data_IF_300728808603
#
_entry.id   IF_300728808603
#
_cell.length_a   1.000
_cell.length_b   1.000
_cell.length_c   1.000
_cell.angle_alpha   90.00
_cell.angle_beta   90.00
_cell.angle_gamma   90.00
#
_symmetry.space_group_name_H-M   'P 1'
#
loop_
_entity.id
_entity.type
_entity.pdbx_description
1 polymer ?
#
# COMPACT_ATOMS: atom_id res chain seq x y z
N UNK A 1 -45.21 23.74 -41.01
CA UNK A 1 -44.83 24.52 -39.92
C UNK A 1 -45.70 24.80 -38.44
N UNK A 2 -45.28 23.73 -37.94
CA UNK A 2 -45.66 23.58 -36.51
C UNK A 2 -44.53 23.38 -35.45
N UNK A 3 -44.29 24.40 -34.51
CA UNK A 3 -43.17 24.41 -33.18
C UNK A 3 -42.79 23.28 -32.84
N UNK A 4 -41.92 22.27 -32.51
CA UNK A 4 -41.00 21.60 -31.83
C UNK A 4 -40.77 22.61 -30.72
N UNK A 5 -41.67 21.57 -29.52
CA UNK A 5 -41.23 22.15 -27.98
C UNK A 5 -39.80 21.97 -27.43
N UNK A 6 -38.78 22.90 -27.32
CA UNK A 6 -37.66 22.35 -26.58
C UNK A 6 -37.66 21.25 -25.42
N UNK A 7 -36.99 20.31 -25.64
CA UNK A 7 -37.18 19.42 -24.48
C UNK A 7 -35.91 19.87 -23.56
N UNK A 8 -36.11 20.27 -22.42
CA UNK A 8 -35.23 20.74 -21.03
C UNK A 8 -34.14 19.58 -20.98
N UNK A 9 -32.86 20.18 -21.09
CA UNK A 9 -31.85 18.94 -20.61
C UNK A 9 -31.25 19.15 -19.01
N UNK A 10 -31.29 17.97 -18.43
CA UNK A 10 -31.52 17.21 -17.83
C UNK A 10 -30.33 17.80 -17.22
N UNK A 11 -30.08 18.63 -15.43
CA UNK A 11 -28.86 19.55 -14.90
C UNK A 11 -28.19 18.61 -14.84
N UNK A 12 -27.02 18.48 -14.92
CA UNK A 12 -25.69 17.31 -14.56
C UNK A 12 -25.44 17.47 -13.06
N UNK A 13 -25.38 16.86 -12.47
CA UNK A 13 -24.87 16.82 -10.77
C UNK A 13 -23.88 16.41 -10.63
N UNK A 14 -23.20 16.74 -10.21
CA UNK A 14 -21.62 17.18 -9.72
C UNK A 14 -21.43 15.91 -8.39
N UNK A 15 -21.17 14.95 -8.86
CA UNK A 15 -20.95 13.91 -8.14
C UNK A 15 -19.94 14.20 -7.41
N UNK A 16 -18.75 14.61 -8.61
CA UNK A 16 -17.21 14.44 -8.24
C UNK A 16 -16.23 15.36 -6.78
N UNK A 17 -17.64 16.04 -6.39
CA UNK A 17 -17.67 16.99 -4.80
C UNK A 17 -17.40 16.18 -3.51
N UNK A 18 -18.46 15.14 -3.65
CA UNK A 18 -18.34 14.53 -2.27
C UNK A 18 -17.44 13.06 -1.85
N UNK A 19 -16.61 12.64 -3.54
CA UNK A 19 -15.60 11.83 -3.23
C UNK A 19 -14.41 11.68 -2.55
N UNK A 20 -14.01 12.89 -2.77
CA UNK A 20 -12.76 13.43 -1.46
C UNK A 20 -13.33 13.74 0.15
N UNK A 21 -14.66 13.76 -0.36
CA UNK A 21 -15.34 13.79 1.28
C UNK A 21 -15.52 12.18 2.01
N UNK A 22 -15.93 11.12 1.42
CA UNK A 22 -15.89 9.78 1.65
C UNK A 22 -14.24 9.08 1.28
N UNK A 23 -13.26 9.78 0.75
CA UNK A 23 -12.07 9.24 0.56
C UNK A 23 -11.66 9.54 2.10
N UNK A 24 -11.66 10.79 2.83
CA UNK A 24 -11.10 10.98 3.89
C UNK A 24 -11.49 10.67 4.83
N UNK A 25 -12.94 10.52 5.27
CA UNK A 25 -13.49 9.25 5.95
C UNK A 25 -13.58 8.46 6.21
N UNK A 26 -12.74 7.67 5.03
CA UNK A 26 -12.13 6.52 4.83
C UNK A 26 -10.59 6.28 5.36
N UNK A 27 -10.39 7.02 5.24
CA UNK A 27 -8.79 7.48 6.10
C UNK A 27 -8.65 7.78 7.12
N UNK A 28 -9.68 8.78 7.99
CA UNK A 28 -9.37 8.78 9.23
C UNK A 28 -9.88 7.78 9.88
N UNK A 29 -11.09 6.71 9.26
CA UNK A 29 -11.40 5.68 9.93
C UNK A 29 -10.02 4.68 10.32
N UNK A 30 -9.83 4.35 9.12
CA UNK A 30 -8.42 3.49 9.48
C UNK A 30 -7.56 4.14 10.42
N UNK A 31 -7.07 5.46 10.07
CA UNK A 31 -5.77 5.66 11.27
C UNK A 31 -6.38 5.58 12.78
N UNK A 32 -7.71 6.18 13.10
CA UNK A 32 -8.19 5.54 14.77
C UNK A 32 -8.12 4.03 15.06
N UNK A 33 -8.49 3.61 14.00
CA UNK A 33 -8.79 1.68 14.21
C UNK A 33 -7.03 1.49 13.97
N UNK A 34 -5.75 1.54 13.82
CA UNK A 34 -4.86 1.68 13.82
C UNK A 34 -4.12 1.94 14.94
N UNK A 35 -4.31 3.49 15.49
CA UNK A 35 -4.02 3.99 16.76
C UNK A 35 -4.69 2.93 18.18
N UNK A 36 -6.23 2.57 18.36
CA UNK A 36 -6.64 1.99 19.04
C UNK A 36 -6.25 1.05 19.35
N UNK A 37 -5.31 0.02 18.05
CA UNK A 37 -5.24 -1.86 18.39
C UNK A 37 -3.91 -1.44 19.13
N UNK A 38 -2.93 -0.06 18.56
CA UNK A 38 -1.68 0.12 19.22
C UNK A 38 -1.54 0.06 20.35
N UNK A 39 -3.05 0.95 21.06
CA UNK A 39 -3.00 1.53 22.48
C UNK A 39 -3.45 -0.04 23.30
N UNK A 40 -4.28 -0.40 22.78
CA UNK A 40 -4.71 -1.86 23.70
C UNK A 40 -3.54 -3.00 23.45
N UNK A 41 -2.77 -3.13 22.38
CA UNK A 41 -1.75 -3.88 22.37
C UNK A 41 -0.62 -3.59 23.23
N UNK A 42 -0.25 -2.54 24.46
CA UNK A 42 0.55 -2.32 25.15
C UNK A 42 1.55 -1.03 24.75
N UNK A 43 0.99 -0.17 23.54
CA UNK A 43 1.80 0.80 22.95
C UNK A 43 3.28 0.77 22.71
N UNK A 44 3.56 1.49 21.85
CA UNK A 44 5.67 1.89 21.52
C UNK A 44 6.05 2.31 23.08
N UNK A 45 5.54 1.80 24.46
CA UNK A 45 6.44 2.08 25.34
C UNK A 45 6.09 0.33 26.22
N UNK A 46 6.62 -0.30 26.23
CA UNK A 46 7.27 -1.57 26.32
C UNK A 46 7.79 -0.93 28.03
N UNK A 47 7.19 -0.85 28.89
CA UNK A 47 7.72 -0.36 30.39
C UNK A 47 8.90 -1.93 30.56
N UNK A 48 9.81 -1.09 30.80
CA UNK A 48 11.01 -2.20 31.25
C UNK A 48 10.34 -2.58 33.10
N UNK A 49 10.38 -4.29 33.08
CA UNK A 49 9.83 -4.71 34.15
C UNK A 49 10.75 -4.03 34.84
N UNK A 50 10.23 -2.85 36.05
CA UNK A 50 11.10 -2.86 37.27
C UNK A 50 11.85 -3.71 38.06
N UNK A 51 13.13 -3.50 38.25
CA UNK A 51 13.77 -4.67 39.12
C UNK A 51 13.21 -4.47 40.87
N UNK A 52 12.76 -6.01 40.73
CA UNK A 52 12.04 -6.03 42.26
C UNK A 52 13.40 -5.78 43.70
N UNK A 53 13.02 -5.44 44.55
CA UNK A 53 13.92 -5.25 45.85
C UNK A 53 14.60 -6.43 45.80
N UNK A 54 15.92 -6.46 45.88
CA UNK A 54 16.37 -7.45 46.14
C UNK A 54 16.74 -7.92 47.78
N UNK A 55 15.80 -8.68 48.43
CA UNK A 55 15.86 -9.53 49.70
C UNK A 55 16.90 -9.94 49.72
N UNK A 56 18.13 -10.40 50.95
CA UNK A 56 19.39 -10.29 51.51
C UNK A 56 19.65 -11.70 50.35
N UNK A 57 21.00 -11.74 50.76
CA UNK A 57 21.73 -13.09 49.68
C UNK A 57 21.12 -14.41 50.16
N UNK A 58 20.59 -15.20 49.75
CA UNK A 58 20.28 -16.81 49.87
C UNK A 58 21.87 -16.90 49.08
N UNK A 59 22.38 -18.22 49.57
CA UNK A 59 23.41 -18.82 49.48
C UNK A 59 23.79 -18.95 48.17
N UNK A 60 24.48 -18.75 47.05
CA UNK A 60 24.90 -19.09 45.56
C UNK A 60 25.46 -20.77 45.92
N UNK A 61 24.04 -21.32 45.00
CA UNK A 61 24.03 -22.76 45.06
C UNK A 61 25.17 -22.67 43.70
N UNK A 62 26.13 -23.46 43.45
CA UNK A 62 27.19 -23.45 42.19
C UNK A 62 26.09 -23.44 40.97
N UNK A 63 25.71 -22.23 40.24
CA UNK A 63 25.26 -22.09 38.88
C UNK A 63 25.88 -23.30 38.19
N UNK A 64 25.06 -24.21 37.94
CA UNK A 64 25.03 -25.02 37.00
C UNK A 64 24.47 -24.63 35.51
N UNK A 65 25.67 -24.61 34.58
CA UNK A 65 25.69 -23.79 33.47
C UNK A 65 24.19 -24.51 33.03
N UNK A 66 22.75 -24.29 33.28
CA UNK A 66 21.63 -24.49 31.70
C UNK A 66 22.31 -23.82 30.92
N UNK A 67 22.55 -25.04 30.11
CA UNK A 67 22.38 -25.09 28.54
C UNK A 67 21.04 -24.14 28.01
N UNK A 68 20.82 -23.30 27.11
CA UNK A 68 19.16 -22.56 26.88
C UNK A 68 18.77 -24.36 26.54
N UNK A 69 17.85 -24.75 26.92
CA UNK A 69 16.89 -25.46 26.90
C UNK A 69 16.69 -24.94 25.15
N UNK A 70 17.12 -26.12 24.42
CA UNK A 70 16.39 -26.00 22.97
C UNK A 70 14.90 -26.02 23.12
N UNK A 71 13.98 -25.04 22.38
CA UNK A 71 12.49 -24.94 22.44
C UNK A 71 12.08 -26.30 21.65
N UNK A 72 11.07 -26.93 21.93
CA UNK A 72 10.47 -28.08 22.01
C UNK A 72 9.91 -27.95 20.54
N UNK A 73 10.43 -28.32 19.33
CA UNK A 73 10.34 -28.67 18.28
C UNK A 73 11.84 -28.93 17.44
N UNK A 74 13.02 -29.09 17.94
CA UNK A 74 14.07 -30.09 17.47
C UNK A 74 13.80 -31.42 17.25
N UNK A 75 12.65 -31.88 16.68
CA UNK A 75 12.69 -33.00 15.95
C UNK A 75 12.76 -33.05 14.61
N UNK A 76 13.58 -33.77 13.98
CA UNK A 76 14.00 -33.72 12.73
C UNK A 76 12.85 -33.52 11.52
N UNK A 77 11.33 -34.17 12.01
CA UNK A 77 10.54 -34.55 11.64
C UNK A 77 9.48 -33.22 11.67
N UNK A 78 9.71 -32.41 12.52
CA UNK A 78 8.74 -30.90 12.54
C UNK A 78 9.79 -29.97 12.27
N UNK A 79 11.27 -29.87 11.66
CA UNK A 79 11.81 -29.50 11.26
C UNK A 79 11.69 -29.75 9.25
N UNK A 80 12.04 -30.99 8.62
CA UNK A 80 11.24 -30.93 7.77
C UNK A 80 9.67 -30.38 7.11
N UNK A 81 8.72 -30.89 7.90
CA UNK A 81 7.68 -30.30 7.95
C UNK A 81 7.51 -28.71 7.75
N UNK A 82 8.60 -27.86 8.62
CA UNK A 82 8.61 -26.69 8.25
C UNK A 82 9.12 -26.21 7.35
N UNK A 83 9.96 -26.79 6.90
CA UNK A 83 11.21 -26.37 5.34
C UNK A 83 9.74 -26.27 4.39
N UNK A 84 8.67 -27.75 4.19
CA UNK A 84 8.11 -27.88 3.02
C UNK A 84 7.41 -27.21 2.90
N UNK A 85 6.74 -26.07 4.34
CA UNK A 85 5.46 -25.20 4.24
C UNK A 85 6.45 -23.88 3.92
N UNK A 86 7.87 -23.50 4.44
CA UNK A 86 8.39 -22.37 3.94
C UNK A 86 8.53 -22.56 2.01
N UNK A 87 9.04 -24.22 1.68
CA UNK A 87 9.50 -23.66 0.17
C UNK A 87 7.89 -23.53 -0.33
N UNK A 88 6.54 -23.99 0.14
CA UNK A 88 5.13 -23.55 -0.34
C UNK A 88 5.00 -22.08 -0.60
N UNK A 89 5.46 -21.68 0.37
CA UNK A 89 4.77 -20.02 0.78
C UNK A 89 5.82 -19.04 0.20
N UNK A 90 7.60 -19.53 -0.44
CA UNK A 90 7.87 -18.54 -1.08
C UNK A 90 7.79 -19.36 -3.26
N UNK A 91 7.42 -20.21 -3.14
CA UNK A 91 6.26 -20.53 -4.82
C UNK A 91 5.23 -19.66 -4.87
N UNK A 92 4.74 -19.38 -3.78
CA UNK A 92 3.40 -18.96 -3.95
C UNK A 92 3.81 -17.18 -3.91
N UNK A 93 5.15 -16.18 -3.06
CA UNK A 93 5.63 -15.49 -3.38
C UNK A 93 6.01 -15.05 -4.83
N UNK A 94 6.77 -15.76 -4.73
CA UNK A 94 7.29 -15.48 -6.59
C UNK A 94 6.38 -15.53 -7.54
N UNK A 95 5.10 -16.56 -7.43
CA UNK A 95 4.04 -16.40 -8.37
C UNK A 95 3.18 -14.95 -8.23
N UNK A 96 3.49 -14.11 -7.30
CA UNK A 96 2.50 -13.06 -6.56
C UNK A 96 3.66 -11.68 -7.09
N UNK A 97 4.64 -11.88 -7.34
CA UNK A 97 5.70 -10.79 -7.60
C UNK A 97 5.59 -10.91 -9.23
N UNK A 98 5.48 -12.25 -9.62
CA UNK A 98 5.25 -12.00 -10.84
C UNK A 98 3.67 -11.24 -11.42
N UNK A 99 3.01 -11.93 -10.80
CA UNK A 99 1.66 -11.20 -11.47
C UNK A 99 1.89 -9.93 -11.05
N UNK A 100 2.42 -9.13 -9.80
CA UNK A 100 2.94 -7.89 -9.15
C UNK A 100 3.42 -7.04 -10.60
N UNK A 101 4.49 -7.18 -10.91
CA UNK A 101 5.58 -7.56 -11.90
C UNK A 101 4.79 -7.13 -13.24
N UNK A 102 3.91 -7.63 -13.83
CA UNK A 102 2.88 -8.05 -14.77
C UNK A 102 2.17 -7.11 -14.85
N UNK A 103 1.12 -6.42 -13.83
CA UNK A 103 0.59 -5.49 -13.27
C UNK A 103 1.54 -3.91 -13.33
N UNK A 104 2.47 -4.11 -13.24
CA UNK A 104 3.06 -2.95 -12.75
C UNK A 104 3.10 -2.39 -14.68
N UNK A 105 3.71 -3.00 -15.02
CA UNK A 105 4.51 -2.75 -16.25
C UNK A 105 2.93 -2.22 -17.41
N UNK A 106 1.98 -3.24 -17.00
CA UNK A 106 0.35 -2.47 -17.85
C UNK A 106 0.10 -1.28 -17.02
N UNK A 107 0.42 -1.06 -15.52
CA UNK A 107 -0.08 0.58 -15.25
C UNK A 107 0.98 1.70 -16.00
N UNK A 108 2.32 1.19 -15.97
CA UNK A 108 3.15 2.36 -16.55
C UNK A 108 2.84 2.26 -18.46
N UNK A 109 2.24 1.49 -18.77
CA UNK A 109 1.94 1.29 -20.73
C UNK A 109 0.38 2.66 -20.76
N UNK A 110 -0.06 2.07 -18.99
CA UNK A 110 -1.79 3.14 -19.32
C UNK A 110 -1.55 4.72 -19.14
N UNK A 111 -0.14 4.74 -17.93
CA UNK A 111 0.09 5.98 -18.10
C UNK A 111 0.99 6.91 -18.89
N UNK A 112 1.70 5.84 -19.70
CA UNK A 112 2.48 6.33 -21.20
C UNK A 112 1.83 7.21 -22.03
N UNK A 113 0.22 6.29 -22.07
CA UNK A 113 -0.52 6.27 -23.17
C UNK A 113 -1.56 7.97 -22.78
N UNK A 114 -1.85 7.79 -21.19
CA UNK A 114 -2.24 8.94 -20.85
C UNK A 114 -1.81 10.20 -20.95
N UNK A 115 -0.15 9.92 -20.75
CA UNK A 115 0.72 11.23 -21.04
C UNK A 115 0.34 11.63 -22.58
N UNK A 116 0.68 10.53 -23.56
CA UNK A 116 0.62 10.99 -24.67
C UNK A 116 -0.83 11.42 -25.33
N UNK A 117 -1.83 11.08 -24.51
CA UNK A 117 -3.06 11.52 -25.32
C UNK A 117 -3.27 13.55 -24.30
N UNK A 118 -2.97 13.41 -23.10
CA UNK A 118 -2.79 14.77 -23.17
C UNK A 118 -2.29 15.59 -23.39
N UNK A 119 -0.66 15.21 -24.12
CA UNK A 119 0.08 16.27 -25.25
C UNK A 119 -0.83 16.00 -26.53
N UNK A 120 -1.49 15.78 -26.97
CA UNK A 120 -2.16 15.54 -27.97
C UNK A 120 -3.36 16.34 -28.44
N UNK A 121 -3.71 16.35 -26.88
CA UNK A 121 -5.24 17.64 -26.79
C UNK A 121 -4.39 19.16 -26.05
N UNK A 122 -3.55 18.95 -25.49
CA UNK A 122 -2.92 20.51 -25.42
C UNK A 122 -2.14 21.26 -26.82
N UNK A 123 -1.51 20.36 -27.60
CA UNK A 123 -1.30 20.63 -29.56
C UNK A 123 -2.23 21.14 -29.69
N UNK A 124 -3.24 20.30 -30.15
CA UNK A 124 -4.55 20.53 -30.79
C UNK A 124 -5.21 21.94 -30.04
N UNK A 125 -5.14 22.01 -28.87
CA UNK A 125 -6.07 23.26 -28.49
C UNK A 125 -4.88 24.42 -28.52
N UNK A 126 -3.70 24.27 -28.52
CA UNK A 126 -2.78 25.79 -28.67
C UNK A 126 -2.93 25.97 -30.78
N UNK A 127 -2.75 24.83 -31.80
CA UNK A 127 -3.33 24.87 -33.19
C UNK A 127 -4.41 25.53 -33.39
N UNK A 128 -5.40 25.28 -32.37
CA UNK A 128 -6.82 25.69 -32.84
C UNK A 128 -6.67 27.16 -32.16
N UNK A 129 -5.88 27.56 -31.25
CA UNK A 129 -5.59 29.15 -31.24
C UNK A 129 -4.49 29.91 -31.61
N UNK A 130 -3.74 29.03 -32.78
CA UNK A 130 -2.99 29.70 -33.30
C UNK A 130 -1.90 30.29 -32.90
N UNK A 131 -1.57 29.34 -31.86
CA UNK A 131 -0.07 29.46 -30.75
C UNK A 131 0.72 29.24 -31.35
N UNK A 132 2.04 29.35 -31.57
CA UNK A 132 2.84 28.63 -32.00
C UNK A 132 3.59 27.65 -30.52
N UNK A 133 4.34 26.26 -31.35
CA UNK A 133 4.05 25.28 -30.62
C UNK A 133 5.28 25.42 -29.07
N UNK A 134 6.31 26.14 -29.85
CA UNK A 134 8.07 26.00 -28.81
C UNK A 134 8.61 24.68 -28.97
N UNK A 135 9.31 24.38 -27.33
CA UNK A 135 9.75 23.37 -27.78
C UNK A 135 9.23 22.13 -27.62
N UNK A 136 8.16 21.98 -27.64
CA UNK A 136 7.30 20.73 -28.29
C UNK A 136 7.41 20.73 -29.83
N UNK A 137 7.44 21.45 -30.76
CA UNK A 137 7.68 21.40 -31.93
C UNK A 137 9.08 20.07 -32.61
N UNK A 138 9.92 20.57 -31.83
CA UNK A 138 11.39 19.45 -31.42
C UNK A 138 10.79 18.42 -31.17
N UNK A 139 10.28 17.89 -30.07
CA UNK A 139 9.92 17.20 -29.35
C UNK A 139 8.75 16.04 -30.13
N UNK A 140 8.27 16.33 -30.97
CA UNK A 140 6.63 16.33 -31.86
C UNK A 140 7.38 15.63 -33.17
N UNK A 141 8.64 15.73 -33.39
CA UNK A 141 9.87 15.41 -34.91
C UNK A 141 10.63 14.87 -34.63
N UNK A 142 10.74 14.30 -33.25
CA UNK A 142 11.94 12.81 -32.83
C UNK A 142 11.09 11.65 -32.88
#
# INVERSE_FOLDING_TARGET
>A
MSDEPFASEPPRRTLFRNSNLIGGLAFLGGVIVTLGAVQLGGGFSRVPAAPAPVAAPVAQQPQQNSIPAVPPGTDIATLNARETMLAGKLDLLEMRIRDVDGSARNAAGYATQAERLMIAFAVRRVVERGQPLGALENQLRA
#
